data_IF_600479279906
#
_entry.id   IF_600479279906
#
_cell.length_a   1.000
_cell.length_b   1.000
_cell.length_c   1.000
_cell.angle_alpha   90.00
_cell.angle_beta   90.00
_cell.angle_gamma   90.00
#
_symmetry.space_group_name_H-M   'P 1'
#
loop_
_entity.id
_entity.type
_entity.pdbx_description
1 polymer ?
#
# COMPACT_ATOMS: atom_id res chain seq x y z
N UNK A 1 14.82 12.96 10.44
CA UNK A 1 13.61 12.34 11.01
C UNK A 1 15.17 11.55 12.26
N UNK A 2 16.03 11.46 12.22
CA UNK A 2 17.05 11.15 13.09
C UNK A 2 17.35 11.95 14.22
N UNK A 3 16.88 13.53 14.05
CA UNK A 3 16.64 14.34 15.00
C UNK A 3 15.88 14.06 15.47
N UNK A 4 14.49 13.92 15.95
CA UNK A 4 13.60 13.69 16.33
C UNK A 4 13.21 12.53 17.21
N UNK A 5 13.96 11.34 17.06
CA UNK A 5 13.86 10.35 18.49
C UNK A 5 12.14 9.66 18.00
N UNK A 6 12.25 9.50 16.43
CA UNK A 6 10.76 8.83 15.96
C UNK A 6 11.41 7.20 15.49
N UNK A 7 10.05 6.90 16.34
CA UNK A 7 10.17 5.03 16.23
C UNK A 7 9.38 4.45 15.15
N UNK A 8 8.80 5.08 14.06
CA UNK A 8 8.78 4.57 12.88
C UNK A 8 8.09 5.60 11.84
N UNK A 9 7.76 5.19 10.63
CA UNK A 9 7.40 6.45 9.66
C UNK A 9 5.84 5.46 9.00
N UNK A 10 5.30 6.57 9.00
CA UNK A 10 3.36 6.64 7.78
C UNK A 10 3.74 7.06 6.69
N UNK A 11 3.99 6.71 5.57
CA UNK A 11 3.98 7.25 4.37
C UNK A 11 2.69 7.24 3.70
N UNK A 12 2.53 8.27 3.44
CA UNK A 12 1.11 8.56 2.37
C UNK A 12 1.22 8.05 1.44
N UNK A 13 -0.07 7.85 0.48
CA UNK A 13 -0.39 7.60 -0.93
C UNK A 13 -0.38 9.15 -1.31
N UNK A 14 0.75 9.67 -2.04
CA UNK A 14 0.88 10.74 -3.24
C UNK A 14 1.98 10.28 -3.93
N UNK A 15 2.25 11.08 -5.21
CA UNK A 15 2.69 10.64 -6.44
C UNK A 15 4.05 10.96 -5.89
N UNK A 16 4.75 11.83 -5.08
CA UNK A 16 5.90 12.17 -5.10
C UNK A 16 6.42 10.78 -4.47
N UNK A 17 5.84 10.30 -2.98
CA UNK A 17 6.42 9.12 -2.10
C UNK A 17 6.14 8.03 -3.14
N UNK A 18 5.06 7.89 -3.79
CA UNK A 18 5.67 6.81 -4.63
C UNK A 18 6.72 6.83 -5.46
N UNK A 19 6.54 7.52 -5.98
CA UNK A 19 8.26 7.83 -7.13
C UNK A 19 9.13 7.56 -6.37
N UNK A 20 9.56 8.11 -4.90
CA UNK A 20 10.56 8.15 -4.06
C UNK A 20 10.28 7.26 -3.36
N UNK A 21 9.62 6.09 -3.05
CA UNK A 21 9.55 4.89 -1.91
C UNK A 21 10.70 3.72 -2.08
N UNK A 22 11.91 3.50 -2.98
CA UNK A 22 12.91 2.90 -2.70
C UNK A 22 14.10 3.95 -1.99
N UNK A 23 13.84 4.73 -1.81
CA UNK A 23 14.56 5.53 -1.01
C UNK A 23 13.72 6.17 0.26
N UNK A 24 13.00 6.26 0.40
CA UNK A 24 12.27 6.23 1.98
C UNK A 24 12.22 4.76 2.71
N UNK A 25 12.58 3.64 2.05
CA UNK A 25 12.62 2.15 2.69
C UNK A 25 13.78 2.61 3.94
N UNK A 26 12.65 2.02 4.93
CA UNK A 26 13.12 1.54 6.36
C UNK A 26 14.99 0.47 6.31
N UNK A 27 15.57 0.27 5.39
CA UNK A 27 16.91 -0.40 5.05
C UNK A 27 17.48 1.01 5.80
N UNK A 28 17.49 2.27 4.62
CA UNK A 28 18.51 3.36 5.29
C UNK A 28 18.77 3.89 6.72
N UNK A 29 17.46 3.77 7.10
CA UNK A 29 17.27 4.70 8.45
C UNK A 29 17.04 3.83 9.89
N UNK A 30 16.51 2.48 9.57
CA UNK A 30 16.43 1.09 10.29
C UNK A 30 14.94 1.67 11.60
N UNK A 31 14.33 2.60 10.57
CA UNK A 31 13.08 2.55 10.86
C UNK A 31 11.84 1.82 10.46
N UNK A 32 10.57 1.16 11.46
CA UNK A 32 9.76 0.84 10.20
C UNK A 32 8.99 1.65 9.87
N UNK A 33 8.58 0.99 8.47
CA UNK A 33 7.64 1.99 7.96
C UNK A 33 6.18 1.82 7.56
N UNK A 34 5.19 1.83 7.50
CA UNK A 34 4.13 1.52 6.99
C UNK A 34 3.23 2.40 5.92
N UNK A 35 3.45 1.64 4.78
CA UNK A 35 3.01 2.76 3.04
C UNK A 35 1.65 2.17 3.07
N UNK A 36 1.16 2.98 2.07
CA UNK A 36 -0.06 3.22 1.15
C UNK A 36 0.16 2.53 0.01
N UNK A 37 0.73 2.17 -0.27
CA UNK A 37 1.32 1.28 -1.54
C UNK A 37 1.36 0.06 -1.64
N UNK A 38 0.48 -0.96 -2.09
CA UNK A 38 0.66 -2.67 -2.07
C UNK A 38 2.11 -3.06 -2.19
N UNK A 39 2.56 -2.72 -3.29
CA UNK A 39 4.10 -3.13 -3.71
C UNK A 39 5.30 -2.33 -2.92
N UNK A 40 4.77 -1.68 -1.64
CA UNK A 40 6.06 -1.28 -0.78
C UNK A 40 6.37 -1.69 0.07
N UNK A 41 6.01 -2.97 0.68
CA UNK A 41 6.65 -4.22 1.14
C UNK A 41 7.66 -5.15 0.57
N UNK A 42 6.94 -4.48 -0.93
CA UNK A 42 8.10 -5.77 -1.91
C UNK A 42 9.68 -5.03 -2.26
N UNK A 43 9.44 -3.51 -2.12
CA UNK A 43 10.70 -2.20 -1.91
C UNK A 43 11.07 -2.56 -0.57
N UNK A 44 10.75 -3.25 0.05
CA UNK A 44 11.53 -3.08 1.27
C UNK A 44 10.65 -2.47 2.69
N UNK A 45 9.13 -1.77 2.91
CA UNK A 45 8.98 -1.30 3.86
C UNK A 45 8.30 -2.50 4.48
N UNK A 46 8.25 -2.14 5.74
CA UNK A 46 8.26 -3.43 6.86
C UNK A 46 6.52 -3.48 6.57
N UNK A 47 5.49 -2.80 6.47
CA UNK A 47 4.39 -3.35 5.81
C UNK A 47 3.94 -2.18 5.12
N UNK A 48 2.70 -2.42 4.20
CA UNK A 48 1.25 -1.72 3.53
C UNK A 48 0.54 -2.26 3.70
N UNK A 49 -0.34 -1.02 3.82
CA UNK A 49 -1.88 -1.36 4.02
C UNK A 49 -2.59 -0.78 2.81
N UNK A 50 -3.08 -1.37 1.61
CA UNK A 50 -3.53 -0.77 0.70
C UNK A 50 -4.72 -1.49 -0.16
N UNK A 51 -5.42 -0.78 -0.96
CA UNK A 51 -6.64 -1.12 -1.72
C UNK A 51 -5.97 -2.27 -3.33
N UNK A 52 -6.46 -2.91 -3.26
CA UNK A 52 -5.98 -3.83 -5.00
C UNK A 52 -6.35 -2.96 -6.23
N UNK A 53 -5.13 -2.30 -6.36
CA UNK A 53 -5.25 -1.48 -7.76
C UNK A 53 -5.50 -1.84 -9.03
N UNK A 54 -5.03 -3.10 -9.15
CA UNK A 54 -5.54 -3.65 -10.12
C UNK A 54 -7.12 -4.34 -10.58
N UNK A 55 -7.48 -4.61 -9.11
CA UNK A 55 -9.33 -4.48 -9.00
C UNK A 55 -9.55 -3.40 -9.20
N UNK A 56 -9.30 -2.61 -8.82
CA UNK A 56 -9.78 -0.70 -9.21
C UNK A 56 -9.42 -0.63 -10.51
N UNK A 57 -8.60 -0.72 -11.10
CA UNK A 57 -8.41 -0.51 -12.83
C UNK A 57 -9.23 -1.07 -13.97
N UNK A 58 -9.49 -2.58 -13.35
CA UNK A 58 -10.45 -3.14 -13.99
C UNK A 58 -11.82 -3.34 -14.12
N UNK A 59 -12.17 -2.21 -13.00
CA UNK A 59 -13.46 -1.31 -12.50
C UNK A 59 -13.74 -0.58 -13.15
N UNK A 60 -13.08 0.34 -13.32
CA UNK A 60 -12.98 1.74 -14.09
C UNK A 60 -12.94 1.76 -15.69
N UNK A 61 -12.16 0.44 -15.90
CA UNK A 61 -12.47 0.12 -17.42
C UNK A 61 -13.63 -0.76 -17.89
N UNK A 62 -14.29 -1.51 -16.93
CA UNK A 62 -15.26 -2.22 -16.85
C UNK A 62 -16.37 -0.93 -17.38
N UNK A 63 -16.39 0.02 -16.44
CA UNK A 63 -17.23 1.58 -16.46
C UNK A 63 -17.26 2.27 -17.96
N UNK A 64 -15.65 2.66 -18.20
CA UNK A 64 -15.45 3.10 -19.26
C UNK A 64 -16.29 2.56 -20.93
N UNK A 65 -15.90 0.91 -20.21
CA UNK A 65 -16.66 0.45 -21.72
C UNK A 65 -18.25 0.78 -21.56
N UNK A 66 -18.95 0.67 -20.13
CA UNK A 66 -20.21 0.61 -20.39
C UNK A 66 -20.69 1.97 -21.07
N UNK A 67 -20.00 3.15 -20.24
CA UNK A 67 -20.06 4.25 -20.77
C UNK A 67 -19.72 4.24 -22.43
N UNK A 68 -19.09 4.06 -23.02
CA UNK A 68 -18.66 4.07 -24.85
C UNK A 68 -19.28 3.30 -24.92
N UNK A 69 -20.43 1.99 -24.74
CA UNK A 69 -21.74 1.67 -25.40
C UNK A 69 -22.78 2.26 -25.09
N UNK A 70 -23.08 3.12 -24.48
CA UNK A 70 -24.14 4.32 -24.60
C UNK A 70 -24.82 4.35 -23.09
N UNK A 71 -24.22 3.79 -22.03
CA UNK A 71 -24.33 3.79 -20.85
C UNK A 71 -24.49 5.10 -20.14
N UNK A 72 -25.54 5.67 -19.17
CA UNK A 72 -25.53 6.68 -18.49
C UNK A 72 -24.69 6.97 -17.55
N UNK A 73 -23.74 7.53 -17.28
CA UNK A 73 -22.98 7.97 -16.18
C UNK A 73 -23.77 8.18 -14.72
N UNK A 74 -24.66 9.43 -14.87
CA UNK A 74 -25.72 9.59 -14.08
C UNK A 74 -26.13 8.40 -13.34
N UNK A 75 -26.76 7.30 -14.14
CA UNK A 75 -27.11 6.16 -13.67
C UNK A 75 -26.77 4.93 -13.17
N UNK A 76 -25.03 5.10 -13.14
CA UNK A 76 -23.75 3.78 -12.77
C UNK A 76 -24.05 4.16 -11.39
N UNK A 77 -23.59 2.75 -10.64
CA UNK A 77 -23.89 2.76 -9.23
C UNK A 77 -22.58 3.10 -8.56
N UNK A 78 -22.78 4.35 -7.59
CA UNK A 78 -21.16 4.73 -6.95
C UNK A 78 -21.03 3.25 -6.59
N UNK A 79 -19.19 3.13 -6.71
CA UNK A 79 -18.30 2.31 -6.45
C UNK A 79 -17.27 2.71 -5.13
N UNK A 80 -17.07 1.89 -4.22
CA UNK A 80 -16.13 2.21 -3.29
C UNK A 80 -15.55 1.37 -2.86
N UNK A 81 -14.20 1.48 -2.96
CA UNK A 81 -13.59 0.10 -2.65
C UNK A 81 -13.25 -0.35 -1.30
N UNK A 82 -13.63 -1.44 -0.95
CA UNK A 82 -13.69 -2.10 0.55
C UNK A 82 -12.54 -3.34 0.92
N UNK A 83 -11.94 -3.56 -0.26
CA UNK A 83 -11.20 -4.38 0.18
C UNK A 83 -10.07 -3.93 0.27
N UNK A 84 -9.42 -3.74 1.22
CA UNK A 84 -8.15 -3.59 1.75
C UNK A 84 -7.33 -4.96 2.04
N UNK A 85 -6.03 -4.78 1.99
CA UNK A 85 -4.92 -6.05 2.09
C UNK A 85 -3.57 -5.35 3.20
N UNK A 86 -3.47 -6.41 3.99
CA UNK A 86 -2.44 -5.72 5.10
C UNK A 86 -0.86 -6.84 4.44
N UNK A 87 0.05 -6.25 3.87
CA UNK A 87 1.08 -6.92 3.65
C UNK A 87 2.17 -6.51 4.75
N UNK A 88 2.61 -7.96 4.91
CA UNK A 88 4.15 -7.63 5.76
C UNK A 88 5.24 -8.34 5.19
N UNK A 89 5.70 -7.45 5.16
CA UNK A 89 7.52 -7.75 5.47
C UNK A 89 8.46 -8.69 6.51
N UNK A 90 8.45 -10.16 6.17
CA UNK A 90 9.21 -10.79 7.57
C UNK A 90 10.36 -10.77 7.22
N UNK A 91 11.28 -10.21 5.69
CA UNK A 91 12.11 -9.77 6.38
C UNK A 91 12.93 -8.84 6.60
N UNK A 92 12.09 -7.58 6.42
CA UNK A 92 12.19 -6.57 6.78
C UNK A 92 11.96 -6.34 8.67
N UNK A 93 10.85 -6.92 8.92
CA UNK A 93 10.60 -7.00 10.41
C UNK A 93 11.98 -8.08 10.82
N UNK A 94 12.87 -9.05 10.59
CA UNK A 94 14.09 -9.92 11.24
C UNK A 94 15.06 -8.81 10.87
N UNK A 95 15.33 -7.91 9.60
CA UNK A 95 16.23 -7.20 10.19
C UNK A 95 16.04 -5.69 11.18
N UNK A 96 15.29 -5.52 11.15
CA UNK A 96 14.31 -4.57 12.45
C UNK A 96 14.07 -4.85 13.63
N UNK A 97 14.51 -6.42 13.72
CA UNK A 97 14.48 -7.28 15.47
C UNK A 97 13.23 -6.91 16.31
N UNK A 98 11.92 -7.07 14.72
CA UNK A 98 10.56 -7.14 15.32
C UNK A 98 9.87 -8.27 15.15
N UNK A 99 9.50 -9.32 15.87
CA UNK A 99 8.27 -9.81 16.10
C UNK A 99 7.33 -10.05 15.70
N UNK A 100 6.36 -10.15 14.49
CA UNK A 100 5.61 -10.23 14.09
C UNK A 100 4.64 -11.14 15.06
N UNK A 101 3.48 -11.04 15.32
CA UNK A 101 2.61 -11.99 16.26
C UNK A 101 2.24 -12.69 15.28
N UNK A 102 2.19 -14.22 15.76
CA UNK A 102 1.50 -14.88 14.61
C UNK A 102 0.08 -15.44 14.49
N UNK A 103 -0.91 -14.17 15.20
CA UNK A 103 -2.53 -13.71 14.68
C UNK A 103 -2.26 -12.48 13.61
N UNK A 104 -1.50 -11.98 13.47
CA UNK A 104 -1.21 -11.71 12.22
C UNK A 104 -0.86 -12.29 10.90
N UNK A 105 -1.76 -12.56 10.38
CA UNK A 105 -2.20 -13.60 9.14
C UNK A 105 -1.22 -12.88 7.66
N UNK A 106 0.03 -13.39 7.64
CA UNK A 106 0.86 -13.52 6.57
C UNK A 106 0.08 -13.63 5.03
N UNK A 107 -0.31 -12.68 4.58
CA UNK A 107 -0.57 -12.88 3.14
C UNK A 107 1.03 -13.12 2.48
N UNK A 108 1.60 -14.01 2.45
CA UNK A 108 3.47 -14.10 1.64
C UNK A 108 2.76 -14.01 -0.01
#
# INVERSE_FOLDING_TARGET
MQRDHVDGVVVNTDAVNYTHRLLLGPQQYRLPAICGYGDSADAGALMSYAFDLRAGARRIAAQIFEILNGGNPAEMPYFQESHWELVINLKAAKELGLEIPAGVGCSC
#
